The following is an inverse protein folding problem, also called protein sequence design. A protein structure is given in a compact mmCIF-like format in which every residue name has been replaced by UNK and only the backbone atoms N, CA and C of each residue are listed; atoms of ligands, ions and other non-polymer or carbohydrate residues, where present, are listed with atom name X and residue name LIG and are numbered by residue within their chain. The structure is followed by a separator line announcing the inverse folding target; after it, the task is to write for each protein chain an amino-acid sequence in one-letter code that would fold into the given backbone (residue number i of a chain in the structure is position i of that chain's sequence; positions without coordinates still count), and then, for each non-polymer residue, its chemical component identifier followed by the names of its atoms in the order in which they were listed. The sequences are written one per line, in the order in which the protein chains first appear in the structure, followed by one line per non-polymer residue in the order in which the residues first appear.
data_IF_756771664692
#
_entry.id   IF_756771664692
#
_cell.length_a   1.000
_cell.length_b   1.000
_cell.length_c   1.000
_cell.angle_alpha   90.00
_cell.angle_beta   90.00
_cell.angle_gamma   90.00
#
_symmetry.space_group_name_H-M   'P 1'
#
loop_
_entity.id
_entity.type
_entity.pdbx_description
1 polymer ?
#
# COMPACT_ATOMS: atom_id res chain seq x y z
N UNK A 1 -16.56 1.35 27.47
CA UNK A 1 -16.17 0.84 26.15
C UNK A 1 -15.65 -0.12 26.49
N UNK A 2 -16.05 -1.46 25.83
CA UNK A 2 -15.34 -2.66 26.25
C UNK A 2 -14.22 -2.87 25.95
N UNK A 3 -13.17 -3.66 26.83
CA UNK A 3 -11.75 -3.79 26.63
C UNK A 3 -11.49 -4.88 25.33
N UNK A 4 -12.25 -5.15 24.38
CA UNK A 4 -12.02 -6.02 23.18
C UNK A 4 -11.33 -5.17 21.45
N UNK A 5 -10.37 -6.32 21.61
CA UNK A 5 -9.76 -6.19 20.01
C UNK A 5 -10.87 -6.18 19.25
N UNK A 6 -10.33 -5.01 18.02
CA UNK A 6 -11.38 -5.54 17.25
C UNK A 6 -10.54 -4.32 15.83
N UNK A 7 -11.55 -4.99 14.60
CA UNK A 7 -10.25 -4.28 13.21
C UNK A 7 -11.86 -3.68 12.73
N UNK A 8 -10.94 -2.79 12.06
CA UNK A 8 -12.10 -1.68 11.22
C UNK A 8 -11.45 -1.54 10.24
N UNK A 9 -12.51 -1.88 9.35
CA UNK A 9 -11.80 -1.09 7.48
C UNK A 9 -12.80 0.59 7.68
N UNK A 10 -11.62 1.03 7.13
CA UNK A 10 -11.54 2.49 6.48
C UNK A 10 -11.74 2.59 5.18
N UNK A 11 -12.97 2.82 4.42
CA UNK A 11 -12.71 3.05 3.17
C UNK A 11 -12.92 4.50 3.03
N UNK A 12 -11.62 4.87 2.27
CA UNK A 12 -11.97 5.85 1.55
C UNK A 12 -12.49 5.80 0.06
N UNK A 13 -13.74 6.31 -0.65
CA UNK A 13 -14.42 6.02 -1.85
C UNK A 13 -14.38 7.64 -2.54
N UNK A 14 -13.52 7.35 -4.17
CA UNK A 14 -14.17 8.59 -4.85
C UNK A 14 -15.04 8.01 -5.64
N UNK A 15 -16.37 8.58 -6.14
CA UNK A 15 -17.26 8.36 -6.68
C UNK A 15 -17.08 8.42 -7.90
N UNK A 16 -16.73 7.79 -9.26
CA UNK A 16 -16.88 8.17 -10.32
C UNK A 16 -17.29 6.61 -11.36
N UNK A 17 -17.65 7.12 -12.23
CA UNK A 17 -18.80 6.18 -13.28
C UNK A 17 -17.57 5.83 -14.44
N UNK A 18 -16.52 4.61 -13.83
CA UNK A 18 -15.62 4.19 -15.05
C UNK A 18 -15.77 3.35 -15.58
N UNK A 19 -17.05 2.52 -16.00
CA UNK A 19 -17.31 1.46 -16.85
C UNK A 19 -16.75 2.13 -18.04
N UNK A 20 -16.32 1.03 -18.98
CA UNK A 20 -15.44 0.90 -20.15
C UNK A 20 -14.53 1.63 -20.11
N UNK A 21 -13.78 2.28 -18.63
CA UNK A 21 -12.33 2.65 -18.73
C UNK A 21 -11.69 1.30 -18.40
N UNK A 22 -10.23 1.52 -18.46
CA UNK A 22 -9.24 0.09 -18.20
C UNK A 22 -8.80 0.23 -16.82
N UNK A 23 -8.78 -0.49 -16.26
CA UNK A 23 -7.97 -0.50 -14.40
C UNK A 23 -6.35 -1.13 -15.03
N UNK A 24 -5.51 -0.74 -14.63
CA UNK A 24 -3.86 -1.48 -14.70
C UNK A 24 -3.78 -2.61 -13.78
N UNK A 25 -3.14 -3.75 -14.17
CA UNK A 25 -3.00 -4.59 -13.54
C UNK A 25 -1.42 -4.02 -13.11
N UNK A 26 -0.53 -3.70 -14.32
CA UNK A 26 0.99 -4.02 -14.41
C UNK A 26 1.25 -2.82 -15.20
N UNK A 27 2.58 -2.70 -15.72
CA UNK A 27 3.31 -1.68 -16.65
C UNK A 27 3.16 -1.71 -18.19
N UNK A 28 2.33 -3.45 -18.11
CA UNK A 28 1.93 -4.00 -19.71
C UNK A 28 0.59 -3.69 -20.00
N UNK A 29 -0.13 -4.33 -18.32
CA UNK A 29 -1.65 -5.50 -18.84
C UNK A 29 -2.55 -4.35 -18.38
N UNK A 30 -3.92 -4.38 -18.63
CA UNK A 30 -4.76 -3.81 -18.29
C UNK A 30 -6.08 -4.19 -18.50
N UNK A 31 -6.92 -4.47 -17.41
CA UNK A 31 -8.69 -4.81 -17.80
C UNK A 31 -9.53 -4.01 -18.57
N UNK A 32 -10.35 -3.72 -19.25
CA UNK A 32 -11.42 -2.82 -19.14
C UNK A 32 -12.71 -3.12 -18.13
N UNK A 33 -13.21 -2.20 -17.33
CA UNK A 33 -14.12 -1.86 -16.70
C UNK A 33 -15.18 -2.95 -17.33
N UNK A 34 -16.04 -3.25 -16.12
CA UNK A 34 -17.51 -3.70 -17.03
C UNK A 34 -18.28 -3.59 -15.31
N UNK A 35 -18.18 -4.63 -14.43
CA UNK A 35 -18.65 -5.06 -13.56
C UNK A 35 -17.85 -5.65 -12.62
N UNK A 36 -18.64 -5.49 -11.52
CA UNK A 36 -17.55 -6.29 -10.03
C UNK A 36 -16.11 -6.12 -9.60
N UNK A 37 -15.75 -6.29 -8.66
CA UNK A 37 -14.47 -5.51 -8.30
C UNK A 37 -12.89 -5.83 -8.89
N UNK A 38 -12.16 -4.67 -9.27
CA UNK A 38 -10.89 -4.77 -9.55
C UNK A 38 -9.96 -4.13 -8.76
N UNK A 39 -8.93 -5.10 -8.53
CA UNK A 39 -8.12 -5.10 -7.47
C UNK A 39 -6.82 -5.73 -8.01
N UNK A 40 -5.77 -5.31 -7.65
CA UNK A 40 -4.53 -6.38 -7.73
C UNK A 40 -4.26 -6.88 -5.99
N UNK A 41 -4.77 -7.56 -5.53
CA UNK A 41 -4.96 -8.24 -4.10
C UNK A 41 -3.78 -9.04 -3.89
N UNK A 42 -3.24 -8.97 -2.70
CA UNK A 42 -2.25 -10.18 -2.73
C UNK A 42 -2.87 -10.30 -0.20
N UNK A 43 -2.26 -11.25 0.13
CA UNK A 43 -2.75 -12.16 1.41
C UNK A 43 -1.54 -10.76 2.35
N UNK A 44 -1.62 -10.05 2.98
CA UNK A 44 -0.70 -9.82 3.99
C UNK A 44 -0.29 -10.57 5.06
N UNK A 45 -1.17 -11.73 5.40
CA UNK A 45 -1.04 -12.51 6.25
C UNK A 45 -1.17 -14.15 5.56
N UNK A 46 -0.31 -15.12 6.08
CA UNK A 46 -0.10 -16.43 6.14
C UNK A 46 -0.76 -17.95 6.08
N UNK A 47 -1.58 -17.53 7.04
CA UNK A 47 -2.57 -18.06 7.52
C UNK A 47 -3.77 -18.03 7.07
N UNK A 48 -4.24 -17.01 6.61
CA UNK A 48 -5.81 -16.25 5.90
C UNK A 48 -5.68 -15.44 5.25
N UNK A 49 -6.54 -14.51 4.97
CA UNK A 49 -7.23 -13.64 4.17
C UNK A 49 -7.13 -11.95 4.49
N UNK A 50 -5.71 -11.67 4.54
CA UNK A 50 -6.14 -10.03 5.25
C UNK A 50 -5.45 -9.13 3.60
N UNK A 51 -6.69 -8.74 3.14
CA UNK A 51 -6.46 -8.51 1.28
C UNK A 51 -5.51 -6.73 1.66
N UNK A 52 -4.36 -7.24 0.50
CA UNK A 52 -3.51 -5.52 0.15
C UNK A 52 -3.74 -5.18 -0.86
N UNK A 53 -2.68 -4.14 -1.24
CA UNK A 53 -2.67 -4.02 -2.57
C UNK A 53 -1.17 -4.44 -3.14
N UNK A 54 -0.55 -5.36 -4.11
CA UNK A 54 0.75 -5.68 -4.67
C UNK A 54 1.37 -4.37 -4.89
N UNK A 55 0.72 -2.99 -5.21
CA UNK A 55 1.08 -2.52 -5.66
C UNK A 55 0.98 -1.29 -4.47
N UNK A 56 1.87 -0.51 -4.37
CA UNK A 56 1.34 1.07 -3.69
C UNK A 56 0.75 2.00 -4.26
N UNK A 57 0.10 1.85 -5.41
CA UNK A 57 -0.73 2.46 -5.98
C UNK A 57 -1.90 1.75 -7.12
N UNK A 58 -2.76 1.97 -7.65
CA UNK A 58 -3.82 2.17 -8.21
C UNK A 58 -3.86 3.21 -9.69
N UNK A 59 -4.30 2.73 -10.48
CA UNK A 59 -4.61 3.28 -12.19
C UNK A 59 -6.16 2.89 -12.59
N UNK A 60 -7.10 3.77 -12.86
CA UNK A 60 -7.83 4.09 -13.96
C UNK A 60 -7.79 4.80 -14.87
N UNK A 61 -8.43 4.68 -15.95
CA UNK A 61 -8.18 5.63 -17.52
C UNK A 61 -9.30 5.10 -18.62
N UNK A 62 -9.38 6.38 -19.73
CA UNK A 62 -10.52 6.36 -20.74
C UNK A 62 -9.98 6.94 -22.09
N UNK A 63 -8.95 7.08 -21.94
CA UNK A 63 -7.69 7.31 -23.32
C UNK A 63 -7.73 8.66 -23.15
N UNK A 64 -8.53 9.81 -22.25
CA UNK A 64 -8.52 11.16 -22.72
C UNK A 64 -7.69 11.26 -20.74
N UNK A 65 -8.38 10.83 -19.64
CA UNK A 65 -8.13 11.00 -18.15
C UNK A 65 -7.83 9.93 -17.71
N UNK A 66 -6.67 9.95 -16.71
CA UNK A 66 -6.06 8.87 -15.84
C UNK A 66 -6.15 9.34 -14.32
N UNK A 67 -6.19 8.24 -13.52
CA UNK A 67 -6.66 8.95 -11.87
C UNK A 67 -5.82 7.34 -11.55
N UNK A 68 -5.19 8.07 -10.30
CA UNK A 68 -4.44 7.09 -9.70
C UNK A 68 -4.84 7.34 -8.00
N UNK A 69 -4.72 6.16 -7.43
CA UNK A 69 -4.69 6.28 -5.88
C UNK A 69 -3.53 5.53 -5.53
N UNK A 70 -2.86 6.13 -4.30
CA UNK A 70 -1.49 6.11 -3.92
C UNK A 70 -1.08 5.49 -2.45
N UNK A 71 -0.36 4.91 -1.83
CA UNK A 71 0.13 5.20 -0.35
C UNK A 71 1.54 5.45 -0.79
N UNK A 72 1.70 6.19 0.59
CA UNK A 72 3.34 6.60 0.52
C UNK A 72 4.15 5.40 0.93
N UNK A 73 5.61 5.18 0.15
CA UNK A 73 6.18 4.15 0.46
C UNK A 73 7.32 4.35 1.73
N UNK A 74 7.18 4.75 2.46
CA UNK A 74 8.24 5.50 3.60
C UNK A 74 7.44 4.81 4.95
N UNK A 75 5.84 4.99 4.98
CA UNK A 75 5.70 4.22 5.94
C UNK A 75 4.76 2.79 5.43
N UNK A 76 4.36 1.64 6.26
CA UNK A 76 3.67 0.22 6.20
C UNK A 76 2.32 1.16 6.50
N UNK A 77 1.26 0.46 5.35
CA UNK A 77 -0.33 0.83 5.53
C UNK A 77 -0.62 -0.61 4.98
N UNK A 78 -1.32 -1.45 6.00
CA UNK A 78 -2.31 -2.51 5.21
C UNK A 78 -3.34 -1.90 4.71
N UNK A 79 -3.45 -1.46 3.46
CA UNK A 79 -3.85 -0.97 2.92
C UNK A 79 -4.51 -1.74 1.31
N UNK A 80 -5.79 -1.75 0.82
CA UNK A 80 -6.38 -2.03 -0.80
C UNK A 80 -6.89 -1.29 -1.12
N UNK A 81 -5.99 -1.06 -2.45
CA UNK A 81 -6.72 0.00 -3.22
C UNK A 81 -7.18 -1.10 -4.77
N UNK A 82 -8.86 -0.28 -4.53
CA UNK A 82 -9.56 -1.41 -6.14
C UNK A 82 -10.60 -0.24 -6.59
N UNK A 83 -11.64 -0.72 -7.52
CA UNK A 83 -12.24 0.09 -8.16
C UNK A 83 -13.34 -1.06 -7.91
N UNK A 84 -14.75 -0.51 -7.54
CA UNK A 84 -15.95 -1.61 -7.47
C UNK A 84 -16.75 -0.79 -8.72
N UNK A 85 -16.74 -1.43 -9.84
CA UNK A 85 -17.51 -1.30 -10.98
C UNK A 85 -19.17 -1.44 -10.88
N UNK A 86 -19.58 -1.92 -9.45
CA UNK A 86 -20.87 -1.74 -9.22
C UNK A 86 -22.02 -0.91 -8.41
N UNK A 87 -20.89 -0.05 -7.75
CA UNK A 87 -21.25 1.38 -6.85
C UNK A 87 -20.26 2.20 -7.14
N UNK A 88 -19.43 2.11 -8.75
CA UNK A 88 -18.69 3.26 -9.40
C UNK A 88 -18.04 4.06 -8.70
N UNK A 89 -17.32 3.48 -7.63
CA UNK A 89 -16.15 4.19 -6.65
C UNK A 89 -14.76 3.46 -6.87
N UNK A 90 -13.79 4.19 -6.83
CA UNK A 90 -12.50 4.19 -6.73
C UNK A 90 -11.51 4.00 -5.56
N UNK A 91 -11.53 3.36 -4.81
CA UNK A 91 -11.23 3.19 -3.21
C UNK A 91 -9.90 2.77 -2.59
N UNK A 92 -10.29 3.14 -1.53
CA UNK A 92 -9.36 2.83 -0.94
C UNK A 92 -9.16 2.57 0.67
N UNK A 93 -9.11 1.17 0.93
CA UNK A 93 -10.09 0.16 2.57
C UNK A 93 -8.66 -0.20 3.13
N UNK A 94 -8.47 0.98 4.39
CA UNK A 94 -7.49 0.82 5.20
C UNK A 94 -7.81 -0.46 6.78
N UNK A 95 -7.31 -1.02 6.96
CA UNK A 95 -7.46 -2.00 7.65
C UNK A 95 -6.57 -1.85 9.29
N UNK A 96 -7.62 -1.32 10.06
CA UNK A 96 -7.30 -0.81 11.32
C UNK A 96 -7.37 -1.29 12.26
N UNK A 97 -6.49 -1.74 13.39
CA UNK A 97 -7.00 -2.07 14.47
C UNK A 97 -6.88 -1.66 15.79
N UNK A 98 -7.85 -1.65 16.82
CA UNK A 98 -7.91 -1.20 18.57
C UNK A 98 -7.95 -2.05 18.87
N UNK A 99 -6.75 -2.15 19.27
CA UNK A 99 -6.31 -3.29 20.73
C UNK A 99 -5.55 -2.69 22.02
N UNK A 100 -5.67 -3.00 22.84
CA UNK A 100 -4.70 -2.47 24.38
C UNK A 100 -3.58 -2.40 24.53
N UNK A 101 -3.42 -4.00 23.51
CA UNK A 101 -1.86 -3.97 23.19
C UNK A 101 -1.05 -3.09 22.52
N UNK A 102 -1.50 -1.96 21.96
CA UNK A 102 -1.38 -1.44 20.70
C UNK A 102 -0.33 0.36 21.85
N UNK A 103 0.18 0.11 22.71
CA UNK A 103 0.56 0.80 23.96
C UNK A 103 1.46 2.32 23.19
N UNK A 104 1.91 1.76 22.16
CA UNK A 104 3.50 2.40 21.45
C UNK A 104 2.18 3.50 20.28
N UNK A 105 1.16 3.55 19.73
CA UNK A 105 0.50 4.06 19.57
C UNK A 105 -0.40 5.54 19.72
N UNK A 106 -0.52 4.83 21.38
CA UNK A 106 -1.24 6.11 21.99
C UNK A 106 -2.73 6.65 21.85
N UNK A 107 -3.24 5.34 21.55
CA UNK A 107 -4.92 5.15 20.95
C UNK A 107 -4.95 5.79 19.52
N UNK A 108 -3.97 5.98 18.66
CA UNK A 108 -4.01 7.21 17.32
C UNK A 108 -3.59 5.57 16.10
N UNK A 109 -4.23 5.89 15.61
CA UNK A 109 -4.02 5.38 14.08
C UNK A 109 -3.76 6.21 12.36
N UNK A 110 -3.00 6.25 11.72
CA UNK A 110 -2.98 7.34 10.90
C UNK A 110 -2.92 6.45 9.44
N UNK A 111 -3.44 6.79 8.62
CA UNK A 111 -3.52 6.52 6.97
C UNK A 111 -3.12 7.75 6.43
N UNK A 112 -2.75 7.36 5.12
CA UNK A 112 -2.13 8.76 4.09
C UNK A 112 -2.44 8.15 2.78
N UNK A 113 -3.01 9.20 2.14
CA UNK A 113 -3.34 8.46 0.50
C UNK A 113 -3.62 9.63 -0.13
N UNK A 114 -2.35 9.60 -1.38
CA UNK A 114 -2.16 10.68 -2.48
C UNK A 114 -3.37 10.21 -3.75
N UNK A 115 -3.90 11.23 -3.86
CA UNK A 115 -5.08 11.30 -5.36
C UNK A 115 -4.58 12.14 -6.42
N UNK A 116 -3.87 11.50 -7.76
CA UNK A 116 -3.52 12.35 -8.66
C UNK A 116 -3.73 11.46 -10.34
N UNK A 117 -3.65 12.50 -11.35
CA UNK A 117 -3.73 12.31 -12.45
C UNK A 117 -2.40 11.99 -12.97
N UNK A 118 -2.60 11.12 -14.30
CA UNK A 118 -1.46 10.56 -14.93
C UNK A 118 -1.82 10.69 -16.19
N UNK A 119 -1.18 10.65 -17.37
CA UNK A 119 -1.33 10.63 -18.55
C UNK A 119 -1.47 9.15 -18.84
N UNK A 120 -2.60 9.17 -19.67
CA UNK A 120 -2.88 7.71 -20.36
C UNK A 120 -2.30 6.79 -21.32
N UNK A 121 -1.71 7.87 -22.13
CA UNK A 121 -0.88 7.51 -23.46
C UNK A 121 0.84 6.64 -23.02
N UNK A 122 1.06 6.67 -21.65
CA UNK A 122 1.69 6.41 -20.79
C UNK A 122 1.12 5.08 -20.08
N UNK A 123 0.05 5.04 -20.08
CA UNK A 123 -0.77 4.14 -18.69
C UNK A 123 -0.31 4.29 -17.46
N UNK A 124 0.10 2.95 -16.83
CA UNK A 124 0.48 2.75 -15.45
C UNK A 124 1.92 3.17 -14.93
N UNK A 125 3.06 3.40 -16.43
CA UNK A 125 4.21 3.77 -16.53
C UNK A 125 3.99 4.47 -15.74
N UNK A 126 3.44 5.94 -16.34
CA UNK A 126 3.12 7.09 -15.84
C UNK A 126 2.33 7.44 -14.49
N UNK A 127 1.62 6.63 -13.59
CA UNK A 127 1.51 6.11 -12.65
C UNK A 127 2.38 5.99 -11.64
N UNK A 128 3.29 5.17 -11.82
CA UNK A 128 4.30 4.83 -11.46
C UNK A 128 5.83 6.31 -10.93
N UNK A 129 5.96 7.21 -12.42
CA UNK A 129 6.77 7.97 -12.49
C UNK A 129 6.23 8.67 -11.65
N UNK A 130 5.29 9.24 -11.98
CA UNK A 130 4.40 10.35 -10.85
C UNK A 130 4.53 10.04 -9.28
N UNK A 131 4.03 8.55 -8.91
CA UNK A 131 4.58 8.20 -7.85
C UNK A 131 5.87 8.48 -7.47
N UNK A 132 6.74 8.51 -7.98
CA UNK A 132 8.07 8.57 -7.62
C UNK A 132 8.43 10.11 -7.58
N UNK A 133 7.99 11.05 -8.37
CA UNK A 133 8.18 12.41 -8.39
C UNK A 133 7.59 13.03 -6.76
N UNK A 134 7.25 12.49 -6.58
CA UNK A 134 6.28 12.46 -4.86
C UNK A 134 7.21 12.69 -3.86
N UNK A 135 7.91 11.08 -3.44
CA UNK A 135 9.30 10.79 -3.04
C UNK A 135 10.79 10.68 -3.68
N UNK A 136 11.10 11.85 -4.06
CA UNK A 136 11.90 11.39 -4.60
C UNK A 136 13.67 10.86 -4.13
N UNK A 137 13.45 11.62 -2.25
CA UNK A 137 14.30 10.66 -1.66
C UNK A 137 14.74 9.22 -1.45
N UNK A 138 13.31 8.91 -1.70
CA UNK A 138 13.00 7.16 -1.02
C UNK A 138 13.64 6.10 -2.67
N UNK A 139 13.78 6.66 -3.88
CA UNK A 139 14.18 5.94 -4.74
C UNK A 139 15.73 6.26 -5.54
N UNK A 140 16.69 7.77 -4.53
CA UNK A 140 17.67 8.01 -4.74
C UNK A 140 18.45 7.52 -3.36
N UNK A 141 19.46 6.33 -4.07
CA UNK A 141 20.16 5.90 -2.61
C UNK A 141 21.73 6.16 -3.25
N UNK A 142 22.64 6.89 -2.29
CA UNK A 142 23.96 6.62 -2.43
C UNK A 142 24.99 5.66 -2.55
N UNK A 143 24.10 4.32 -1.92
CA UNK A 143 24.52 3.12 -1.22
C UNK A 143 24.64 2.27 -2.61
N UNK A 144 25.93 2.26 -3.51
CA UNK A 144 26.91 1.74 -4.75
C UNK A 144 26.02 0.42 -4.48
N UNK A 145 24.84 0.24 -5.63
CA UNK A 145 24.50 -1.69 -5.76
C UNK A 145 25.09 -2.38 -5.89
N UNK A 146 26.59 -2.19 -6.44
CA UNK A 146 27.36 -3.38 -6.47
C UNK A 146 28.58 -3.43 -4.95
N UNK A 147 28.69 -2.42 -4.32
CA UNK A 147 29.67 -2.62 -2.99
C UNK A 147 28.90 -2.82 -1.68
N UNK A 148 27.63 -3.53 -2.24
CA UNK A 148 26.90 -3.99 -1.10
C UNK A 148 27.50 -5.39 -0.74
N UNK A 149 27.86 -5.73 0.43
CA UNK A 149 29.35 -6.48 0.55
C UNK A 149 28.32 -7.78 1.87
N UNK A 150 27.11 -7.35 2.31
CA UNK A 150 26.33 -8.01 3.27
C UNK A 150 25.46 -7.44 4.14
N UNK A 151 24.16 -7.26 4.07
CA UNK A 151 23.31 -6.97 5.23
C UNK A 151 23.26 -8.95 6.16
N UNK A 152 23.34 -8.72 7.36
CA UNK A 152 23.12 -9.88 8.27
C UNK A 152 21.30 -9.87 8.20
N UNK A 153 20.74 -10.71 7.54
CA UNK A 153 19.40 -10.84 7.53
C UNK A 153 18.90 -11.89 9.15
N UNK A 154 18.63 -10.83 9.81
CA UNK A 154 18.37 -11.26 11.26
C UNK A 154 17.10 -12.20 11.24
N UNK A 155 17.09 -13.56 12.27
CA UNK A 155 16.48 -14.52 11.50
C UNK A 155 15.30 -13.78 13.14
N UNK A 156 13.93 -13.90 13.11
CA UNK A 156 13.17 -13.88 14.52
C UNK A 156 12.91 -15.23 14.80
N UNK A 157 13.08 -15.98 14.08
CA UNK A 157 13.04 -17.26 14.59
C UNK A 157 13.84 -17.94 15.40
N UNK A 158 15.21 -17.49 15.43
CA UNK A 158 15.56 -17.84 16.53
C UNK A 158 15.85 -17.42 17.87
N UNK A 159 16.52 -17.52 19.33
CA UNK A 159 16.18 -16.85 20.17
C UNK A 159 17.43 -15.49 20.40
N UNK A 160 18.49 -15.91 19.42
CA UNK A 160 19.33 -15.17 19.85
C UNK A 160 19.35 -13.93 18.89
N UNK A 161 18.24 -13.74 17.53
CA UNK A 161 17.91 -12.44 16.76
C UNK A 161 16.90 -12.03 17.38
N UNK A 162 16.17 -12.68 17.99
CA UNK A 162 14.62 -12.04 18.83
C UNK A 162 15.38 -11.30 19.80
N UNK A 163 16.63 -11.39 20.93
CA UNK A 163 16.97 -11.09 21.98
C UNK A 163 18.06 -9.74 21.35
N UNK A 164 18.52 -9.71 20.30
CA UNK A 164 18.97 -8.32 19.42
C UNK A 164 17.79 -7.57 19.13
N UNK A 165 17.10 -7.93 18.14
CA UNK A 165 15.90 -7.02 18.61
C UNK A 165 15.44 -6.51 19.59
N UNK A 166 14.83 -7.41 20.12
CA UNK A 166 14.70 -6.53 22.02
C UNK A 166 15.39 -5.59 22.50
N UNK A 167 16.40 -5.80 22.24
CA UNK A 167 17.61 -4.55 22.42
C UNK A 167 17.97 -3.40 21.33
N UNK A 168 17.68 -3.57 20.24
CA UNK A 168 17.10 -2.48 19.22
C UNK A 168 16.24 -1.64 19.58
N UNK A 169 14.89 -2.52 20.34
CA UNK A 169 13.86 -1.86 20.47
C UNK A 169 13.96 -0.87 21.74
N UNK A 170 14.27 -1.51 22.28
CA UNK A 170 14.98 -0.48 23.82
C UNK A 170 15.72 0.76 23.87
N UNK A 171 16.60 0.33 22.25
CA UNK A 171 17.59 1.81 22.20
C UNK A 171 17.00 2.57 20.70
N UNK A 172 15.50 1.78 20.69
CA UNK A 172 14.44 2.75 19.61
C UNK A 172 15.21 2.62 18.18
N UNK A 173 16.08 1.97 18.00
CA UNK A 173 16.82 1.84 16.66
C UNK A 173 16.13 0.67 15.89
N UNK A 174 15.23 1.31 15.21
CA UNK A 174 14.11 0.71 14.08
C UNK A 174 15.24 0.37 13.14
N UNK A 175 15.57 -0.72 12.78
CA UNK A 175 15.91 -2.31 11.83
C UNK A 175 14.74 -2.74 11.10
N UNK A 176 14.93 -2.63 9.33
CA UNK A 176 14.00 -3.10 8.76
C UNK A 176 14.47 -4.76 8.77
#
# INVERSE_FOLDING_TARGET
MRDEDRVLDFTFALPIAARGWRFWDDAHCSRSISGGTYENAISAIFDGWLPISLYPYAGIENGEIGLALALPPDRPQLALLRYDADQGRFEAVFHLEISSRAVKLHNKAAFDLSIYRFDPRWGFRSVIARHGEFYPEIYNTNTPIYDYTSAVLGSFLTPRWAEAALEHDRQRIYSA
#
